data_IF_410724776270
#
_entry.id   IF_410724776270
#
_cell.length_a   1.000
_cell.length_b   1.000
_cell.length_c   1.000
_cell.angle_alpha   90.00
_cell.angle_beta   90.00
_cell.angle_gamma   90.00
#
_symmetry.space_group_name_H-M   'P 1'
#
loop_
_entity.id
_entity.type
_entity.pdbx_description
1 polymer ?
#
# COMPACT_ATOMS: atom_id res chain seq x y z
N UNK A 1 17.42 -31.04 67.32
CA UNK A 1 17.78 -29.66 66.08
C UNK A 1 17.60 -30.26 64.58
N UNK A 2 17.28 -31.22 64.07
CA UNK A 2 18.05 -32.01 62.98
C UNK A 2 17.02 -32.12 61.72
N UNK A 3 15.82 -31.21 61.38
CA UNK A 3 14.77 -30.83 60.70
C UNK A 3 15.44 -29.59 59.67
N UNK A 4 15.95 -28.77 60.31
CA UNK A 4 16.45 -27.94 58.98
C UNK A 4 17.27 -28.16 57.79
N UNK A 5 18.42 -28.95 58.22
CA UNK A 5 18.76 -29.52 57.05
C UNK A 5 18.11 -30.00 55.91
N UNK A 6 17.56 -30.92 56.21
CA UNK A 6 16.43 -31.68 54.68
C UNK A 6 15.87 -30.32 54.33
N UNK A 7 15.63 -29.32 54.80
CA UNK A 7 14.21 -28.42 54.27
C UNK A 7 15.30 -27.72 53.26
N UNK A 8 16.56 -27.10 54.06
CA UNK A 8 18.05 -26.51 53.00
C UNK A 8 18.06 -26.77 52.16
N UNK A 9 18.32 -28.34 51.99
CA UNK A 9 18.97 -29.16 50.94
C UNK A 9 17.49 -29.44 49.65
N UNK A 10 16.33 -29.26 49.98
CA UNK A 10 15.14 -28.95 49.41
C UNK A 10 14.97 -27.64 48.96
N UNK A 11 14.98 -26.80 49.39
CA UNK A 11 15.11 -25.43 48.69
C UNK A 11 16.34 -25.29 48.09
N UNK A 12 17.56 -25.42 48.33
CA UNK A 12 18.52 -25.15 47.04
C UNK A 12 18.46 -26.51 46.00
N UNK A 13 18.00 -27.30 46.15
CA UNK A 13 17.27 -27.96 45.04
C UNK A 13 16.31 -27.21 44.03
N UNK A 14 15.25 -26.80 44.26
CA UNK A 14 14.12 -26.07 43.89
C UNK A 14 14.88 -24.75 43.29
N UNK A 15 15.88 -23.98 44.20
CA UNK A 15 16.24 -23.21 43.75
C UNK A 15 17.31 -23.23 42.22
N UNK A 16 18.08 -24.25 42.67
CA UNK A 16 18.96 -24.78 41.21
C UNK A 16 18.02 -24.76 39.84
N UNK A 17 17.03 -25.84 40.19
CA UNK A 17 15.99 -26.23 39.10
C UNK A 17 15.48 -24.68 38.45
N UNK A 18 14.86 -24.09 38.97
CA UNK A 18 14.46 -22.43 38.34
C UNK A 18 15.54 -22.11 37.69
N UNK A 19 16.80 -21.95 38.37
CA UNK A 19 17.98 -21.31 37.74
C UNK A 19 17.81 -21.74 36.44
N UNK A 20 18.36 -22.96 36.45
CA UNK A 20 18.33 -23.94 35.25
C UNK A 20 17.38 -24.31 34.05
N UNK A 21 16.01 -23.87 34.28
CA UNK A 21 15.07 -23.95 33.92
C UNK A 21 14.76 -21.96 33.23
N UNK A 22 15.23 -21.09 34.00
CA UNK A 22 15.12 -19.66 33.88
C UNK A 22 16.33 -19.64 32.35
N UNK A 23 17.54 -20.10 32.35
CA UNK A 23 18.64 -20.14 31.73
C UNK A 23 18.03 -21.32 30.50
N UNK A 24 17.50 -22.13 30.51
CA UNK A 24 17.01 -22.28 29.23
C UNK A 24 15.91 -21.96 28.48
N UNK A 25 14.91 -21.40 29.48
CA UNK A 25 13.90 -20.41 28.95
C UNK A 25 14.72 -19.53 28.15
N UNK A 26 15.70 -18.87 28.86
CA UNK A 26 16.50 -17.28 27.79
C UNK A 26 16.99 -18.44 26.28
N UNK A 27 17.91 -19.20 26.10
CA UNK A 27 18.25 -19.79 25.69
C UNK A 27 17.46 -20.04 24.41
N UNK A 28 16.01 -20.49 24.38
CA UNK A 28 14.97 -21.12 23.72
C UNK A 28 14.51 -19.56 22.88
N UNK A 29 14.15 -18.72 23.67
CA UNK A 29 13.97 -17.57 23.46
C UNK A 29 14.77 -16.54 22.40
N UNK A 30 16.32 -16.20 22.36
CA UNK A 30 17.02 -16.65 21.65
C UNK A 30 17.34 -17.24 20.20
N UNK A 31 16.75 -18.16 20.53
CA UNK A 31 16.94 -18.89 19.02
C UNK A 31 15.37 -18.89 18.65
N UNK A 32 14.35 -18.37 19.18
CA UNK A 32 13.08 -17.93 18.69
C UNK A 32 13.04 -16.43 17.71
N UNK A 33 14.12 -15.95 18.55
CA UNK A 33 14.39 -14.08 17.89
C UNK A 33 15.40 -14.81 16.61
N UNK A 34 16.39 -15.78 16.75
CA UNK A 34 17.04 -15.56 15.89
C UNK A 34 16.40 -16.25 14.02
N UNK A 35 15.29 -17.19 14.47
CA UNK A 35 14.10 -17.63 13.63
C UNK A 35 13.40 -16.75 13.02
N UNK A 36 12.94 -16.01 13.90
CA UNK A 36 12.05 -14.70 13.12
C UNK A 36 12.80 -13.74 12.58
N UNK A 37 13.76 -13.06 12.89
CA UNK A 37 14.68 -12.54 12.24
C UNK A 37 14.75 -12.84 10.50
N UNK A 38 15.70 -14.15 10.84
CA UNK A 38 16.08 -14.91 9.51
C UNK A 38 14.73 -14.87 8.58
N UNK A 39 13.54 -15.21 9.17
CA UNK A 39 12.22 -15.00 8.30
C UNK A 39 11.72 -14.04 7.80
N UNK A 40 12.37 -12.91 8.71
CA UNK A 40 11.37 -11.47 8.69
C UNK A 40 12.41 -10.58 8.43
N UNK A 41 13.08 -10.55 8.78
CA UNK A 41 14.49 -9.37 8.42
C UNK A 41 15.33 -9.42 6.79
N UNK A 42 14.51 -9.42 5.55
CA UNK A 42 15.01 -9.60 4.39
C UNK A 42 14.07 -10.18 3.13
N UNK A 43 12.94 -10.76 3.67
CA UNK A 43 11.95 -11.01 2.45
C UNK A 43 10.97 -10.19 3.23
N UNK A 44 10.74 -9.49 4.12
CA UNK A 44 9.64 -8.97 4.56
C UNK A 44 8.45 -9.04 3.44
N UNK A 45 8.33 -8.68 2.31
CA UNK A 45 6.99 -8.88 1.08
C UNK A 45 7.95 -8.88 -0.07
N UNK A 46 7.58 -9.78 -1.10
CA UNK A 46 7.66 -9.78 -2.51
C UNK A 46 6.83 -9.55 -2.82
N UNK A 47 6.86 -8.14 -2.90
CA UNK A 47 5.89 -6.89 -3.75
C UNK A 47 5.82 -7.46 -5.24
N UNK A 48 4.82 -8.12 -5.78
CA UNK A 48 4.60 -8.62 -7.47
C UNK A 48 4.60 -7.34 -8.08
N UNK A 49 4.87 -7.43 -9.30
CA UNK A 49 4.82 -6.81 -10.54
C UNK A 49 3.81 -6.20 -10.67
N UNK A 50 3.66 -5.12 -10.51
CA UNK A 50 2.31 -4.30 -10.59
C UNK A 50 2.19 -3.56 -12.63
N UNK A 51 1.27 -4.58 -12.91
CA UNK A 51 1.00 -4.33 -14.45
C UNK A 51 0.09 -3.56 -14.82
N UNK A 52 0.04 -1.89 -15.41
CA UNK A 52 -0.52 -1.41 -15.59
C UNK A 52 -1.21 -1.35 -17.14
N UNK A 53 -2.31 -0.84 -17.72
CA UNK A 53 -2.81 -0.86 -18.86
C UNK A 53 -2.15 0.34 -19.57
N UNK A 54 -2.24 0.79 -21.02
CA UNK A 54 -1.90 1.83 -21.40
C UNK A 54 -2.20 2.86 -20.95
N UNK A 55 -1.55 3.81 -20.89
CA UNK A 55 -2.50 5.13 -20.70
C UNK A 55 -3.20 5.65 -21.85
N UNK A 56 -4.27 6.07 -21.75
CA UNK A 56 -4.63 6.99 -22.56
C UNK A 56 -4.15 8.95 -22.65
N UNK A 57 -3.24 8.59 -23.93
CA UNK A 57 -3.13 9.93 -23.99
C UNK A 57 -4.04 11.14 -24.97
N UNK A 58 -4.07 12.27 -24.03
CA UNK A 58 -4.98 13.35 -24.49
C UNK A 58 -4.44 14.27 -25.12
N UNK A 59 -4.79 15.27 -26.12
CA UNK A 59 -3.99 15.87 -26.77
C UNK A 59 -4.73 16.72 -27.81
N UNK A 60 -4.60 17.87 -28.73
CA UNK A 60 -5.81 18.58 -29.10
C UNK A 60 -5.97 17.89 -30.40
N UNK A 61 -7.51 17.57 -31.03
CA UNK A 61 -7.43 16.96 -32.36
C UNK A 61 -7.35 15.20 -32.11
N UNK A 62 -7.28 14.95 -31.08
CA UNK A 62 -7.41 13.72 -30.54
C UNK A 62 -8.78 12.77 -30.74
N UNK A 63 -9.06 12.27 -31.46
CA UNK A 63 -10.41 11.37 -32.03
C UNK A 63 -10.95 10.86 -30.73
N UNK A 64 -11.18 11.13 -29.89
CA UNK A 64 -11.85 11.13 -28.36
C UNK A 64 -13.42 12.02 -28.47
N UNK A 65 -14.26 10.92 -28.23
CA UNK A 65 -15.88 11.36 -28.13
C UNK A 65 -16.00 11.16 -26.28
N UNK A 66 -17.09 12.51 -26.32
CA UNK A 66 -17.51 12.09 -24.69
C UNK A 66 -18.02 10.92 -23.85
N UNK A 67 -18.70 10.16 -24.74
CA UNK A 67 -19.30 8.93 -24.18
C UNK A 67 -17.92 7.71 -23.65
N UNK A 68 -16.82 8.03 -24.99
CA UNK A 68 -15.57 6.98 -24.69
C UNK A 68 -14.66 7.58 -24.04
N UNK A 69 -14.59 8.66 -23.69
CA UNK A 69 -13.72 9.42 -22.88
C UNK A 69 -14.00 8.99 -21.03
N UNK A 70 -15.50 9.08 -21.09
CA UNK A 70 -16.42 8.92 -19.76
C UNK A 70 -16.50 7.08 -19.52
N UNK A 71 -16.28 7.13 -20.33
CA UNK A 71 -16.06 5.50 -20.35
C UNK A 71 -15.03 4.69 -19.59
N UNK A 72 -13.85 5.09 -20.32
CA UNK A 72 -12.48 5.05 -20.09
C UNK A 72 -12.01 5.57 -18.35
N UNK A 73 -12.57 6.62 -18.34
CA UNK A 73 -12.53 7.27 -17.20
C UNK A 73 -13.59 5.94 -16.40
N UNK A 74 -14.20 5.66 -16.31
CA UNK A 74 -15.06 4.57 -15.31
C UNK A 74 -13.80 3.39 -15.38
N UNK A 75 -13.76 3.05 -16.22
CA UNK A 75 -12.50 1.70 -16.43
C UNK A 75 -11.35 2.10 -15.46
N UNK A 76 -10.71 3.28 -15.98
CA UNK A 76 -9.70 3.83 -14.68
C UNK A 76 -10.45 4.69 -13.53
N UNK A 77 -11.30 3.81 -13.10
CA UNK A 77 -12.29 4.18 -11.47
C UNK A 77 -12.36 5.19 -11.04
N UNK A 78 -12.23 6.37 -12.12
CA UNK A 78 -12.68 7.83 -11.62
C UNK A 78 -14.24 7.90 -11.82
N UNK A 79 -14.53 8.79 -10.36
CA UNK A 79 -15.85 8.93 -10.49
C UNK A 79 -16.58 10.42 -10.55
N UNK A 80 -17.60 10.18 -11.66
CA UNK A 80 -18.54 11.31 -11.92
C UNK A 80 -18.79 12.18 -10.75
N UNK A 81 -18.59 13.44 -10.07
CA UNK A 81 -18.68 14.31 -8.96
C UNK A 81 -19.84 15.44 -9.58
N UNK A 82 -20.20 16.23 -9.07
CA UNK A 82 -20.90 17.67 -9.30
C UNK A 82 -19.53 18.61 -9.08
N UNK A 83 -18.46 18.50 -8.35
CA UNK A 83 -17.31 19.25 -7.98
C UNK A 83 -16.32 18.39 -8.04
N UNK A 84 -15.26 18.92 -8.09
CA UNK A 84 -13.54 18.57 -8.84
C UNK A 84 -12.60 18.52 -7.70
N UNK A 85 -12.94 18.52 -6.17
CA UNK A 85 -11.95 18.86 -5.34
C UNK A 85 -11.23 17.79 -5.21
N UNK A 86 -11.65 16.81 -5.23
CA UNK A 86 -10.80 15.45 -4.59
C UNK A 86 -10.14 14.83 -6.15
N UNK A 87 -8.65 14.14 -6.10
CA UNK A 87 -8.10 13.85 -6.93
C UNK A 87 -8.87 12.21 -7.17
N UNK A 88 -9.09 11.70 -8.82
CA UNK A 88 -9.44 10.39 -9.19
C UNK A 88 -11.24 10.85 -9.18
N UNK A 89 -11.44 12.03 -9.69
CA UNK A 89 -13.24 12.88 -9.85
C UNK A 89 -12.96 13.03 -11.10
N UNK A 90 -14.22 12.94 -12.06
CA UNK A 90 -14.37 14.35 -13.09
C UNK A 90 -15.93 14.86 -12.86
N UNK A 91 -16.25 16.22 -13.46
CA UNK A 91 -17.36 16.79 -13.45
C UNK A 91 -17.24 17.18 -14.88
N UNK A 92 -18.18 16.52 -15.70
CA UNK A 92 -19.03 17.16 -17.11
C UNK A 92 -20.20 17.90 -16.74
N UNK A 93 -19.58 19.07 -17.54
CA UNK A 93 -20.09 20.46 -17.51
C UNK A 93 -21.03 20.52 -19.41
N UNK A 94 -21.37 19.89 -20.00
CA UNK A 94 -21.79 19.86 -21.46
C UNK A 94 -20.61 19.70 -22.59
N UNK A 95 -20.08 20.83 -22.39
CA UNK A 95 -18.83 20.75 -23.52
C UNK A 95 -17.48 20.54 -22.92
N UNK A 96 -17.42 20.58 -21.88
CA UNK A 96 -16.27 20.80 -21.08
C UNK A 96 -16.45 19.87 -20.30
N UNK A 97 -15.20 18.81 -19.83
CA UNK A 97 -14.55 17.73 -19.10
C UNK A 97 -13.92 18.33 -17.75
N UNK A 98 -13.94 18.63 -16.50
CA UNK A 98 -12.98 18.90 -15.45
C UNK A 98 -12.48 17.32 -15.24
N UNK A 99 -11.08 17.18 -14.95
CA UNK A 99 -11.16 15.87 -14.46
C UNK A 99 -9.54 15.97 -13.31
N UNK A 100 -9.90 15.59 -12.24
CA UNK A 100 -8.89 15.75 -11.20
C UNK A 100 -8.30 14.45 -11.42
N UNK A 101 -6.64 14.03 -12.29
CA UNK A 101 -6.05 13.64 -11.91
C UNK A 101 -5.37 13.27 -10.81
N UNK A 102 -4.88 11.54 -10.10
CA UNK A 102 -4.26 11.34 -9.11
C UNK A 102 -2.77 11.58 -9.25
N UNK A 103 -1.98 11.85 -9.64
CA UNK A 103 -0.74 12.18 -10.10
C UNK A 103 -0.52 10.93 -10.67
N UNK A 104 0.97 10.55 -11.01
CA UNK A 104 1.48 9.41 -11.62
C UNK A 104 2.81 9.10 -11.38
N UNK A 105 3.45 8.15 -10.68
CA UNK A 105 4.75 7.92 -11.10
C UNK A 105 5.23 7.07 -12.48
N UNK A 106 5.88 7.74 -13.29
CA UNK A 106 6.28 6.83 -14.44
C UNK A 106 7.74 5.83 -13.90
N UNK A 107 8.69 6.58 -13.47
CA UNK A 107 9.52 5.91 -12.81
C UNK A 107 11.13 6.64 -13.39
N UNK A 108 10.53 7.29 -14.90
CA UNK A 108 11.21 8.35 -15.57
C UNK A 108 11.10 9.60 -14.94
N UNK A 109 9.78 9.68 -14.88
CA UNK A 109 8.85 10.83 -14.58
C UNK A 109 8.13 10.55 -13.85
N UNK A 110 7.45 11.94 -12.91
CA UNK A 110 6.36 12.29 -12.34
C UNK A 110 5.62 13.13 -12.89
N UNK A 111 4.20 12.83 -12.61
CA UNK A 111 3.06 13.66 -13.14
C UNK A 111 2.34 13.98 -11.62
N UNK A 112 2.26 15.72 -11.10
CA UNK A 112 1.64 15.70 -9.89
C UNK A 112 -0.28 15.32 -10.52
N UNK A 113 -0.86 15.95 -9.33
CA UNK A 113 -1.91 15.82 -9.48
C UNK A 113 -2.35 17.14 -10.05
N UNK A 114 -3.00 17.14 -10.48
CA UNK A 114 -4.16 18.72 -11.69
C UNK A 114 -5.31 18.10 -11.41
N UNK A 115 -5.62 19.68 -12.31
CA UNK A 115 -7.45 19.30 -12.81
C UNK A 115 -6.67 19.58 -14.07
N UNK A 116 -7.30 19.09 -15.38
CA UNK A 116 -7.29 19.54 -16.35
C UNK A 116 -9.14 19.35 -16.93
N UNK A 117 -8.96 21.10 -17.52
CA UNK A 117 -10.06 21.12 -17.80
C UNK A 117 -9.87 20.58 -19.90
N UNK A 118 -10.97 19.73 -20.66
CA UNK A 118 -11.26 19.32 -21.87
C UNK A 118 -12.26 20.00 -21.98
N UNK A 119 -12.10 20.56 -23.46
CA UNK A 119 -13.22 21.21 -24.32
C UNK A 119 -13.46 20.04 -25.34
N UNK A 120 -14.70 19.39 -25.40
CA UNK A 120 -14.86 18.34 -26.60
C UNK A 120 -15.76 18.77 -27.92
N UNK A 121 -15.40 18.37 -28.71
CA UNK A 121 -16.08 18.26 -29.94
C UNK A 121 -17.37 17.20 -30.19
N UNK A 122 -18.00 17.30 -31.37
CA UNK A 122 -18.55 16.24 -31.83
C UNK A 122 -17.99 14.34 -32.00
N UNK A 123 -17.04 14.77 -32.21
CA UNK A 123 -15.71 13.58 -31.87
C UNK A 123 -14.11 13.73 -31.86
N UNK A 124 -14.01 14.89 -31.12
CA UNK A 124 -12.54 14.90 -31.24
C UNK A 124 -12.49 16.00 -29.68
N UNK A 125 -11.16 16.13 -29.44
CA UNK A 125 -10.99 17.29 -28.46
C UNK A 125 -10.50 18.48 -29.26
N UNK A 126 -11.23 19.38 -28.49
CA UNK A 126 -10.84 20.92 -29.19
C UNK A 126 -9.56 21.44 -28.49
N UNK A 127 -9.87 21.37 -26.76
CA UNK A 127 -8.33 22.39 -26.17
C UNK A 127 -8.77 21.82 -24.93
#
# INVERSE_FOLDING_TARGET
>A
MKFSRGFAFISLAIVLLLLAAFVGLGIYTIRLDNVVRDKFEGKRWEIPAKVFARPLEVFNGAHITKPNLSQELKLLNYKKTDVYESPGTYVDKGNKVYIHTRGFDFGDSSEPEQVLEITLGQSQILD
#
